data_IF_147634715164
#
_entry.id   IF_147634715164
#
_cell.length_a   1.000
_cell.length_b   1.000
_cell.length_c   1.000
_cell.angle_alpha   90.00
_cell.angle_beta   90.00
_cell.angle_gamma   90.00
#
_symmetry.space_group_name_H-M   'P 1'
#
loop_
_entity.id
_entity.type
_entity.pdbx_description
1 polymer ?
#
# COMPACT_ATOMS: atom_id res chain seq x y z
N UNK A 1 16.91 -23.19 2.68
CA UNK A 1 16.01 -23.77 3.66
C UNK A 1 16.85 -25.54 4.03
N UNK A 2 17.01 -25.74 5.09
CA UNK A 2 17.38 -26.76 5.47
C UNK A 2 16.18 -27.48 6.05
N UNK A 3 16.04 -28.91 5.60
CA UNK A 3 14.68 -29.35 5.98
C UNK A 3 14.66 -29.69 7.31
N UNK A 4 13.78 -29.37 8.20
CA UNK A 4 13.29 -29.97 9.61
C UNK A 4 13.96 -31.42 10.00
N UNK A 5 14.94 -31.87 10.89
CA UNK A 5 15.36 -32.44 11.32
C UNK A 5 14.08 -33.15 11.90
N UNK A 6 13.49 -34.50 11.28
CA UNK A 6 12.57 -35.18 11.34
C UNK A 6 12.94 -36.46 12.79
N UNK A 7 13.22 -36.26 13.91
CA UNK A 7 13.58 -37.66 14.78
C UNK A 7 11.94 -38.28 15.42
N UNK A 8 11.92 -39.59 14.39
CA UNK A 8 10.52 -39.99 14.69
C UNK A 8 9.33 -39.12 14.45
N UNK A 9 8.79 -39.12 15.43
CA UNK A 9 7.36 -38.19 15.14
C UNK A 9 7.03 -36.77 15.66
N UNK A 10 8.23 -36.36 16.07
CA UNK A 10 9.05 -34.40 16.49
C UNK A 10 9.30 -33.86 15.48
N UNK A 11 8.89 -33.36 15.02
CA UNK A 11 10.16 -32.36 14.07
C UNK A 11 10.50 -31.11 14.95
N UNK A 12 11.86 -31.08 14.87
CA UNK A 12 12.44 -30.30 15.45
C UNK A 12 13.29 -29.07 15.20
N UNK A 13 12.96 -27.78 15.04
CA UNK A 13 13.97 -26.71 14.48
C UNK A 13 14.52 -25.67 15.08
N UNK A 14 15.38 -25.27 14.54
CA UNK A 14 16.44 -24.82 14.93
C UNK A 14 16.15 -23.19 16.08
N UNK A 15 16.57 -23.33 16.99
CA UNK A 15 16.31 -21.80 17.70
C UNK A 15 16.79 -20.70 17.26
N UNK A 16 15.92 -20.06 17.49
CA UNK A 16 16.49 -18.45 16.20
C UNK A 16 15.58 -18.08 15.54
N UNK A 17 14.70 -16.71 15.01
CA UNK A 17 14.18 -15.78 14.23
C UNK A 17 14.38 -16.81 13.04
N UNK A 18 14.58 -17.13 12.21
CA UNK A 18 14.24 -18.17 11.40
C UNK A 18 13.90 -19.27 11.16
N UNK A 19 14.11 -20.23 12.81
CA UNK A 19 13.62 -21.02 12.95
C UNK A 19 12.38 -20.81 13.23
N UNK A 20 12.00 -20.16 13.90
CA UNK A 20 10.26 -19.66 14.20
C UNK A 20 9.66 -19.23 13.03
N UNK A 21 10.29 -19.21 12.16
CA UNK A 21 9.39 -18.23 10.46
C UNK A 21 9.08 -19.53 9.72
N UNK A 22 10.00 -20.73 9.77
CA UNK A 22 9.75 -22.16 9.29
C UNK A 22 9.07 -22.70 10.22
N UNK A 23 8.82 -22.98 11.67
CA UNK A 23 7.70 -23.45 12.38
C UNK A 23 6.57 -22.73 12.14
N UNK A 24 6.71 -21.45 11.45
CA UNK A 24 5.05 -20.84 11.39
C UNK A 24 4.35 -21.66 10.29
N UNK A 25 5.34 -21.05 9.09
CA UNK A 25 4.51 -21.94 7.84
C UNK A 25 4.49 -23.24 7.32
N UNK A 26 5.24 -23.90 8.70
CA UNK A 26 5.07 -25.56 8.70
C UNK A 26 3.80 -25.65 8.99
N UNK A 27 3.38 -24.67 10.62
CA UNK A 27 2.16 -25.63 11.50
C UNK A 27 0.92 -24.59 10.67
N UNK A 28 1.11 -23.35 10.60
CA UNK A 28 -0.26 -22.70 9.92
C UNK A 28 0.31 -21.97 8.66
N UNK A 29 0.05 -22.51 7.87
CA UNK A 29 0.50 -21.93 6.44
C UNK A 29 -0.26 -20.72 5.96
N UNK A 30 -1.40 -21.23 6.67
CA UNK A 30 -3.02 -20.21 6.20
C UNK A 30 -3.06 -18.60 6.65
N UNK A 31 -2.21 -18.98 7.92
CA UNK A 31 -2.27 -17.48 8.69
C UNK A 31 -1.34 -16.81 8.72
N UNK A 32 0.38 -17.18 7.84
CA UNK A 32 1.46 -16.72 7.39
C UNK A 32 1.46 -16.04 6.08
N UNK A 33 0.81 -17.39 5.47
CA UNK A 33 0.20 -16.73 3.72
C UNK A 33 -0.45 -15.27 4.18
N UNK A 34 -1.85 -15.51 4.58
CA UNK A 34 -2.25 -14.26 4.96
C UNK A 34 -1.91 -12.73 5.74
N UNK A 35 -1.12 -13.35 6.28
CA UNK A 35 -0.49 -12.30 7.15
C UNK A 35 0.55 -11.36 6.18
N UNK A 36 1.01 -12.20 4.98
CA UNK A 36 2.59 -11.99 4.50
C UNK A 36 1.72 -11.05 3.22
N UNK A 37 0.59 -11.81 2.46
CA UNK A 37 -0.46 -10.80 1.54
C UNK A 37 -0.86 -9.30 2.48
N UNK A 38 -1.15 -9.75 3.61
CA UNK A 38 -1.73 -8.19 4.03
C UNK A 38 -0.76 -7.21 3.99
N UNK A 39 0.72 -7.44 4.95
CA UNK A 39 2.04 -6.62 4.67
C UNK A 39 2.01 -5.81 3.20
N UNK A 40 2.25 -7.03 1.88
CA UNK A 40 2.47 -6.39 0.82
C UNK A 40 1.07 -5.33 0.68
N UNK A 41 -0.22 -5.80 0.81
CA UNK A 41 -1.17 -4.62 0.27
C UNK A 41 -0.96 -3.45 0.88
N UNK A 42 -0.52 -3.70 2.34
CA UNK A 42 -0.26 -2.34 3.33
C UNK A 42 0.96 -1.65 2.22
N UNK A 43 1.96 -2.27 1.83
CA UNK A 43 3.19 -1.61 1.07
C UNK A 43 2.82 -1.08 -0.08
N UNK A 44 1.95 -1.60 -0.97
CA UNK A 44 0.95 -1.20 -2.54
C UNK A 44 0.09 0.12 -1.72
N UNK A 45 -0.65 0.26 -0.90
CA UNK A 45 -1.24 1.52 -0.62
C UNK A 45 -0.42 2.31 -0.28
N UNK A 46 0.60 2.34 0.65
CA UNK A 46 1.23 3.25 0.92
C UNK A 46 2.21 4.00 -0.14
N UNK A 47 2.48 3.21 -0.69
CA UNK A 47 3.28 3.77 -1.64
C UNK A 47 2.08 4.58 -3.10
N UNK A 48 1.34 3.79 -2.82
CA UNK A 48 0.15 4.40 -4.11
C UNK A 48 -0.19 5.87 -3.51
N UNK A 49 -0.40 5.81 -2.25
CA UNK A 49 -1.06 7.41 -1.31
C UNK A 49 0.61 8.14 -1.56
N UNK A 50 1.50 7.78 -1.75
CA UNK A 50 2.86 8.80 -1.70
C UNK A 50 3.34 9.35 -3.05
N UNK A 51 2.81 8.36 -3.95
CA UNK A 51 3.17 8.86 -5.56
C UNK A 51 2.10 9.95 -5.77
N UNK A 52 0.67 9.27 -4.98
CA UNK A 52 -0.03 10.21 -5.93
C UNK A 52 -0.29 12.02 -5.32
N UNK A 53 0.51 11.62 -3.57
CA UNK A 53 0.64 13.16 -2.68
C UNK A 53 2.31 13.75 -3.80
N UNK A 54 3.10 13.25 -4.17
CA UNK A 54 4.27 13.20 -4.72
C UNK A 54 3.70 14.27 -6.14
N UNK A 55 3.50 13.55 -6.87
CA UNK A 55 2.90 13.74 -8.36
C UNK A 55 2.11 14.79 -8.70
N UNK A 56 0.69 13.94 -8.10
CA UNK A 56 -0.30 15.42 -8.36
C UNK A 56 0.00 16.91 -7.44
N UNK A 57 0.46 16.77 -6.33
CA UNK A 57 0.89 18.22 -5.69
C UNK A 57 -0.70 18.49 -5.13
N UNK A 58 -0.61 19.89 -5.99
CA UNK A 58 -2.22 21.21 -5.44
C UNK A 58 -2.92 20.53 -6.24
N UNK A 59 -3.12 19.65 -7.56
CA UNK A 59 -3.93 19.12 -8.31
C UNK A 59 -4.38 17.67 -8.26
N UNK A 60 -4.13 17.64 -6.84
CA UNK A 60 -5.20 15.86 -6.28
C UNK A 60 -6.52 16.51 -6.33
N UNK A 61 -7.29 15.42 -7.48
CA UNK A 61 -8.64 14.98 -7.30
C UNK A 61 -9.60 15.06 -6.11
N UNK A 62 -8.95 14.08 -4.99
CA UNK A 62 -9.39 14.30 -3.52
C UNK A 62 -8.82 15.17 -2.47
N UNK A 63 -9.14 16.74 -3.00
CA UNK A 63 -8.50 17.85 -1.72
C UNK A 63 -9.76 18.11 -0.77
N UNK A 64 -9.21 18.27 0.38
CA UNK A 64 -10.31 18.84 1.35
C UNK A 64 -10.59 20.29 1.35
N UNK A 65 -10.05 20.83 0.60
CA UNK A 65 -10.01 22.48 0.49
C UNK A 65 -9.98 22.60 -0.98
N UNK A 66 -11.24 23.33 -1.61
CA UNK A 66 -11.54 23.73 -3.04
C UNK A 66 -10.73 24.77 -3.53
N UNK A 67 -10.12 25.02 -4.70
CA UNK A 67 -9.45 26.13 -5.11
C UNK A 67 -10.02 26.55 -6.47
N UNK A 68 -10.87 27.82 -6.30
CA UNK A 68 -10.96 28.59 -7.49
C UNK A 68 -10.36 29.26 -8.37
N UNK A 69 -10.05 28.49 -9.71
CA UNK A 69 -9.08 29.58 -10.21
C UNK A 69 -9.56 30.40 -11.41
N UNK A 70 -9.16 31.42 -11.62
CA UNK A 70 -9.22 32.08 -12.36
C UNK A 70 -9.38 32.07 -14.17
N UNK A 71 -10.52 32.09 -14.81
CA UNK A 71 -9.94 31.75 -16.21
C UNK A 71 -8.92 32.94 -17.18
N UNK A 72 -8.52 31.75 -17.34
CA UNK A 72 -7.03 32.31 -18.11
C UNK A 72 -5.93 32.38 -17.50
N UNK A 73 -5.51 31.75 -16.36
CA UNK A 73 -4.51 31.60 -15.56
C UNK A 73 -3.81 30.33 -15.94
N UNK A 74 -2.68 30.03 -16.28
CA UNK A 74 -1.36 29.07 -16.82
C UNK A 74 -1.96 28.22 -15.82
N UNK A 75 -2.25 28.42 -14.64
CA UNK A 75 -2.67 27.09 -13.65
C UNK A 75 -3.73 26.36 -13.78
N UNK A 76 -4.63 26.76 -15.07
CA UNK A 76 -5.79 26.26 -15.04
C UNK A 76 -5.74 24.93 -16.05
N UNK A 77 -4.20 25.23 -16.93
CA UNK A 77 -4.18 23.98 -17.88
C UNK A 77 -4.01 23.20 -17.06
N UNK A 78 -3.36 22.96 -15.68
CA UNK A 78 -2.52 22.09 -14.92
C UNK A 78 -3.89 20.69 -14.43
N UNK A 79 -5.21 21.87 -14.28
CA UNK A 79 -6.26 20.90 -13.79
C UNK A 79 -6.76 19.54 -14.20
N UNK A 80 -6.57 18.32 -13.37
CA UNK A 80 -7.25 16.98 -14.40
C UNK A 80 -8.46 16.99 -14.71
N UNK A 81 -9.32 17.62 -12.99
CA UNK A 81 -10.49 17.33 -13.34
C UNK A 81 -11.52 18.77 -13.02
N UNK A 82 -11.37 19.97 -14.25
CA UNK A 82 -12.23 21.16 -13.36
C UNK A 82 -13.75 21.40 -13.31
N UNK A 83 -13.68 21.58 -12.41
CA UNK A 83 -16.05 21.85 -12.23
C UNK A 83 -15.80 23.14 -12.84
N UNK A 84 -16.39 23.54 -13.83
CA UNK A 84 -16.99 24.81 -14.36
C UNK A 84 -17.97 24.84 -13.14
N UNK A 85 -18.14 25.95 -12.68
CA UNK A 85 -19.06 26.85 -12.19
C UNK A 85 -19.11 28.11 -12.92
N UNK A 86 -20.58 27.94 -13.67
CA UNK A 86 -21.27 28.57 -14.62
C UNK A 86 -21.71 29.81 -13.82
N UNK A 87 -21.16 31.10 -13.16
CA UNK A 87 -22.09 32.41 -12.65
C UNK A 87 -23.07 32.62 -13.49
N UNK A 88 -23.97 32.35 -13.46
CA UNK A 88 -25.75 32.84 -14.57
C UNK A 88 -25.04 34.93 -14.75
N UNK A 89 -25.04 34.82 -15.94
CA UNK A 89 -25.34 36.32 -16.36
C UNK A 89 -26.48 37.24 -15.70
#
# INVERSE_FOLDING_TARGET
MRPPQNFGHIVKFKKGLFGLFARGCWEIPEVMGASFMALIGIGFATAGCYNYLQMDGDNREYKSTYYIVRAGDPRECILKNPVFTSYGK
#
